data_IF_220316773557
#
_entry.id   IF_220316773557
#
_cell.length_a   1.000
_cell.length_b   1.000
_cell.length_c   1.000
_cell.angle_alpha   90.00
_cell.angle_beta   90.00
_cell.angle_gamma   90.00
#
_symmetry.space_group_name_H-M   'P 1'
#
loop_
_entity.id
_entity.type
_entity.pdbx_description
1 polymer ?
#
# COMPACT_ATOMS: atom_id res chain seq x y z
N UNK A 1 -7.98 3.98 29.59
CA UNK A 1 -6.64 3.10 28.94
C UNK A 1 -6.72 3.72 27.20
N UNK A 2 -5.99 4.02 26.72
CA UNK A 2 -6.27 4.15 25.00
C UNK A 2 -5.97 2.63 24.73
N UNK A 3 -6.97 2.32 23.81
CA UNK A 3 -6.94 1.59 22.87
C UNK A 3 -6.02 1.07 22.11
N UNK A 4 -4.67 0.47 22.21
CA UNK A 4 -3.80 -0.33 21.43
C UNK A 4 -4.09 -0.36 20.03
N UNK A 5 -3.39 -0.17 19.18
CA UNK A 5 -3.87 -0.52 17.49
C UNK A 5 -2.50 -0.76 16.81
N UNK A 6 -2.44 -1.72 16.16
CA UNK A 6 -1.59 -2.39 15.09
C UNK A 6 -1.76 -2.53 13.91
N UNK A 7 -0.49 -1.38 12.92
CA UNK A 7 -0.72 -1.79 11.56
C UNK A 7 0.10 -2.32 11.02
N UNK A 8 0.35 -3.00 10.74
CA UNK A 8 0.68 -4.30 9.34
C UNK A 8 0.64 -3.73 8.08
N UNK A 9 1.61 -4.65 7.47
CA UNK A 9 1.77 -5.08 5.84
C UNK A 9 2.87 -3.67 5.07
N UNK A 10 2.52 -4.13 4.14
CA UNK A 10 3.25 -3.15 2.86
C UNK A 10 4.35 -2.02 3.82
N UNK A 11 5.48 -2.03 3.74
CA UNK A 11 6.21 -0.52 4.05
C UNK A 11 7.56 -0.33 2.97
N UNK A 12 7.70 1.16 2.33
CA UNK A 12 8.94 0.92 1.35
C UNK A 12 9.42 2.31 2.05
N UNK A 13 10.64 2.82 0.92
CA UNK A 13 11.00 4.18 0.70
C UNK A 13 10.47 4.58 -0.22
N UNK A 14 10.00 5.96 -0.26
CA UNK A 14 9.96 6.66 -1.16
C UNK A 14 10.67 7.90 -1.46
N UNK A 15 11.35 7.83 -2.66
CA UNK A 15 12.01 8.47 -3.31
C UNK A 15 11.76 9.38 -4.50
N UNK A 16 11.34 11.00 -4.11
CA UNK A 16 10.68 11.96 -4.79
C UNK A 16 11.31 12.79 -5.05
N UNK A 17 12.12 12.88 -6.49
CA UNK A 17 12.61 13.80 -7.31
C UNK A 17 12.29 15.42 -7.35
N UNK A 18 12.64 16.17 -6.83
CA UNK A 18 11.81 18.16 -7.46
C UNK A 18 12.12 17.75 -8.90
N UNK A 19 11.31 18.20 -9.64
CA UNK A 19 11.45 18.56 -11.05
C UNK A 19 11.37 19.98 -11.04
N UNK A 20 11.98 20.00 -11.85
CA UNK A 20 12.14 21.93 -12.48
C UNK A 20 10.87 22.22 -12.53
N UNK A 21 10.20 23.59 -11.78
CA UNK A 21 9.38 24.93 -12.56
C UNK A 21 8.61 24.95 -13.77
N UNK A 22 7.31 24.26 -14.07
CA UNK A 22 6.86 24.78 -15.12
C UNK A 22 5.89 23.44 -15.75
N UNK A 23 4.28 23.38 -15.74
CA UNK A 23 3.17 22.85 -15.98
C UNK A 23 4.09 22.10 -17.75
N UNK A 24 4.03 20.65 -17.90
CA UNK A 24 3.89 20.03 -19.11
C UNK A 24 2.73 19.47 -19.43
N UNK A 25 2.75 19.10 -20.34
CA UNK A 25 1.21 17.86 -21.03
C UNK A 25 1.63 16.32 -21.28
N UNK A 26 2.77 16.10 -21.38
CA UNK A 26 3.20 14.52 -21.12
C UNK A 26 4.77 14.40 -20.72
N UNK A 27 4.81 13.14 -20.32
CA UNK A 27 6.31 12.98 -19.84
C UNK A 27 7.47 13.02 -20.87
N UNK A 28 7.36 12.94 -22.02
CA UNK A 28 8.12 12.99 -23.29
C UNK A 28 8.86 13.99 -23.33
N UNK A 29 8.54 15.77 -22.90
CA UNK A 29 8.36 16.60 -22.85
C UNK A 29 9.55 17.06 -21.53
N UNK A 30 9.70 15.82 -20.85
CA UNK A 30 10.61 16.25 -19.40
C UNK A 30 11.89 15.24 -19.70
N UNK A 31 11.46 13.33 -19.81
CA UNK A 31 12.02 12.19 -19.79
C UNK A 31 12.02 12.09 -21.41
N UNK A 32 13.49 12.23 -22.02
CA UNK A 32 13.67 11.98 -23.18
C UNK A 32 15.27 10.72 -23.14
N UNK A 33 15.34 9.98 -23.83
CA UNK A 33 16.61 9.07 -23.97
C UNK A 33 17.92 9.55 -24.12
N UNK A 34 19.28 9.40 -23.78
CA UNK A 34 20.18 9.90 -23.64
C UNK A 34 20.27 11.34 -23.02
N UNK A 35 19.24 12.77 -22.38
CA UNK A 35 19.39 13.59 -22.38
C UNK A 35 19.55 13.76 -20.67
N UNK A 36 20.43 13.98 -19.97
CA UNK A 36 21.02 14.51 -18.34
C UNK A 36 19.66 15.42 -18.29
N UNK A 37 18.86 15.21 -17.46
CA UNK A 37 17.77 16.37 -16.26
C UNK A 37 18.25 16.83 -15.11
N UNK A 38 18.95 18.01 -14.94
CA UNK A 38 18.97 18.53 -14.00
C UNK A 38 17.52 18.69 -13.35
N UNK A 39 17.73 18.01 -11.51
CA UNK A 39 16.53 17.86 -10.83
C UNK A 39 16.93 19.11 -9.46
N UNK A 40 15.71 19.38 -8.70
CA UNK A 40 16.45 19.54 -7.57
C UNK A 40 16.40 18.81 -6.12
N UNK A 41 16.69 19.17 -5.34
CA UNK A 41 16.74 18.11 -4.06
C UNK A 41 15.55 16.78 -3.98
N UNK A 42 15.80 15.67 -3.79
CA UNK A 42 15.24 14.58 -3.75
C UNK A 42 14.70 14.43 -2.38
N UNK A 43 13.00 14.85 -2.27
CA UNK A 43 12.03 14.30 -1.17
C UNK A 43 12.48 12.82 -0.73
N UNK A 44 12.90 12.32 0.95
CA UNK A 44 12.98 10.76 1.16
C UNK A 44 11.95 11.13 2.32
N UNK A 45 11.12 9.65 1.90
CA UNK A 45 10.22 9.57 3.43
C UNK A 45 9.99 8.31 3.15
N UNK A 46 9.19 7.30 4.40
CA UNK A 46 8.89 6.55 4.61
C UNK A 46 7.06 6.49 3.83
N UNK A 47 7.05 5.47 2.76
CA UNK A 47 5.51 5.07 2.25
C UNK A 47 5.10 3.53 2.94
N UNK A 48 3.86 3.21 1.99
CA UNK A 48 3.61 2.16 2.38
C UNK A 48 2.40 2.03 3.27
N UNK A 49 1.52 1.56 3.64
CA UNK A 49 0.17 1.79 4.93
C UNK A 49 0.99 1.46 5.81
N UNK A 50 2.05 0.82 6.40
CA UNK A 50 2.49 0.58 7.74
C UNK A 50 3.18 2.40 8.17
N UNK A 51 3.59 3.08 6.68
CA UNK A 51 3.84 4.38 7.28
C UNK A 51 2.71 5.38 7.05
N UNK A 52 2.18 5.74 6.14
CA UNK A 52 1.15 6.15 5.49
C UNK A 52 -0.32 6.32 6.96
N UNK A 53 -0.43 4.78 7.14
CA UNK A 53 -1.45 4.82 8.38
C UNK A 53 -1.38 4.78 9.62
N UNK A 54 -0.01 4.31 9.88
CA UNK A 54 0.52 3.78 11.02
C UNK A 54 0.87 5.01 11.83
N UNK A 55 1.77 5.87 11.23
CA UNK A 55 2.43 7.19 11.45
C UNK A 55 1.42 8.35 11.86
N UNK A 56 0.62 8.22 10.57
CA UNK A 56 -0.32 9.51 10.64
C UNK A 56 -1.22 8.86 12.31
N UNK A 57 -1.51 7.81 12.17
CA UNK A 57 -2.49 7.55 13.13
C UNK A 57 -1.78 7.72 14.95
N UNK A 58 -0.41 7.37 15.15
CA UNK A 58 0.68 7.32 16.32
C UNK A 58 0.76 9.51 16.41
N UNK A 59 0.87 10.36 15.35
CA UNK A 59 0.81 11.92 15.14
C UNK A 59 -0.24 12.02 15.85
N UNK A 60 -1.82 11.48 15.46
CA UNK A 60 -2.96 12.21 15.96
C UNK A 60 -3.35 11.42 17.45
N UNK A 61 -2.39 10.90 18.39
CA UNK A 61 -2.28 10.58 19.63
C UNK A 61 -2.92 8.81 20.16
N UNK A 62 -2.94 8.38 18.92
CA UNK A 62 -3.03 6.57 18.95
C UNK A 62 -1.55 5.90 19.73
N UNK A 63 -2.56 5.05 20.71
CA UNK A 63 -1.11 4.41 20.71
C UNK A 63 -0.97 3.24 19.90
N UNK A 64 -0.13 3.25 18.49
CA UNK A 64 0.21 2.63 18.04
C UNK A 64 1.45 2.24 17.72
N UNK A 65 1.18 0.75 17.56
CA UNK A 65 2.89 -0.54 16.87
C UNK A 65 2.81 -0.71 15.90
N UNK A 66 3.26 -0.47 14.80
CA UNK A 66 3.85 -1.11 13.36
C UNK A 66 4.72 -1.89 13.12
N UNK A 67 4.28 -3.35 12.22
CA UNK A 67 5.16 -4.21 12.07
C UNK A 67 4.95 -4.02 10.25
N UNK A 68 6.10 -4.66 9.70
CA UNK A 68 6.45 -4.66 8.80
C UNK A 68 8.19 -5.31 8.53
N UNK A 69 8.50 -5.45 7.44
CA UNK A 69 9.64 -5.67 6.72
C UNK A 69 10.58 -5.20 5.72
N UNK A 70 11.51 -5.10 5.89
CA UNK A 70 13.11 -4.43 5.40
C UNK A 70 13.68 -5.62 4.80
N UNK A 71 14.42 -4.67 3.82
CA UNK A 71 15.65 -5.71 3.82
C UNK A 71 16.70 -5.34 4.96
N UNK A 72 18.18 -6.09 5.08
CA UNK A 72 18.84 -5.51 5.70
C UNK A 72 20.33 -4.76 4.57
N UNK A 73 20.14 -3.45 4.18
CA UNK A 73 20.31 -3.19 3.25
C UNK A 73 20.38 -1.26 3.71
N UNK A 74 21.03 -0.05 2.88
CA UNK A 74 21.08 0.51 2.96
C UNK A 74 19.42 1.77 3.24
N UNK A 75 18.56 1.00 2.44
CA UNK A 75 17.33 1.66 2.12
C UNK A 75 16.24 0.93 3.66
N UNK A 76 16.86 -0.07 3.95
CA UNK A 76 16.07 -1.07 5.29
C UNK A 76 16.68 0.07 6.37
N UNK A 77 17.97 0.83 6.74
CA UNK A 77 18.51 1.76 7.40
C UNK A 77 18.04 2.78 7.35
N UNK A 78 17.79 3.53 6.37
CA UNK A 78 16.79 4.90 6.26
C UNK A 78 15.37 4.95 6.81
N UNK A 79 14.82 3.49 6.45
CA UNK A 79 13.30 3.42 6.85
C UNK A 79 13.23 3.57 8.70
N UNK A 80 14.04 2.53 9.18
CA UNK A 80 14.45 2.25 10.25
C UNK A 80 14.91 3.20 11.02
N UNK A 81 16.00 4.40 10.04
CA UNK A 81 16.27 5.83 10.97
C UNK A 81 14.86 6.95 11.33
N UNK A 82 14.20 6.70 10.30
CA UNK A 82 13.11 7.35 10.27
C UNK A 82 11.91 7.31 11.36
N UNK A 83 11.45 5.87 11.20
CA UNK A 83 10.70 5.05 12.41
C UNK A 83 11.21 5.18 13.49
N UNK A 84 12.25 5.50 14.08
CA UNK A 84 13.26 5.70 15.26
C UNK A 84 13.05 7.03 15.71
N UNK A 85 12.82 8.24 14.67
CA UNK A 85 12.55 9.43 15.07
C UNK A 85 10.93 9.61 15.66
N UNK A 86 10.37 8.47 15.33
CA UNK A 86 8.76 8.64 16.16
C UNK A 86 8.24 7.35 16.84
N UNK A 87 9.65 6.81 17.24
CA UNK A 87 9.37 5.80 18.41
C UNK A 87 8.72 4.94 17.83
N UNK A 88 8.93 4.31 16.80
CA UNK A 88 7.91 3.39 16.26
C UNK A 88 8.47 2.35 15.28
N UNK A 89 9.76 1.97 15.47
CA UNK A 89 11.03 0.72 14.66
C UNK A 89 10.46 -0.37 15.26
N UNK A 90 10.31 -0.60 16.47
CA UNK A 90 10.40 -1.89 17.35
C UNK A 90 9.87 -2.94 16.82
N UNK A 91 8.14 -3.10 15.69
CA UNK A 91 7.80 -4.49 15.38
C UNK A 91 8.55 -4.07 14.29
N UNK A 92 9.31 -4.07 13.65
CA UNK A 92 10.21 -4.19 12.04
C UNK A 92 11.07 -5.31 12.00
N UNK A 93 10.77 -6.35 10.83
CA UNK A 93 11.69 -7.83 10.79
C UNK A 93 12.83 -6.92 9.65
N UNK A 94 13.95 -7.08 9.86
CA UNK A 94 15.03 -7.65 8.77
C UNK A 94 15.05 -8.85 8.06
N UNK A 95 15.04 -8.59 7.05
CA UNK A 95 15.32 -9.81 5.92
C UNK A 95 16.98 -9.73 5.87
N UNK A 96 17.62 -10.55 5.95
CA UNK A 96 18.73 -11.16 5.55
C UNK A 96 18.56 -11.26 3.38
N UNK A 97 17.55 -12.10 3.25
CA UNK A 97 17.71 -13.02 2.14
C UNK A 97 16.55 -11.91 0.74
N UNK A 98 16.57 -10.81 1.33
CA UNK A 98 15.78 -9.84 0.26
C UNK A 98 16.27 -8.32 1.01
N UNK A 99 15.56 -7.83 0.04
CA UNK A 99 15.78 -5.78 -0.21
C UNK A 99 15.17 -5.15 -0.08
N UNK A 100 15.02 -4.18 0.88
CA UNK A 100 13.94 -3.06 0.75
C UNK A 100 13.15 -2.64 -0.29
N UNK A 101 12.38 -2.52 0.30
CA UNK A 101 11.10 -1.92 -1.23
C UNK A 101 11.14 -0.57 -1.07
N UNK A 102 10.89 0.33 -2.30
CA UNK A 102 11.14 1.83 -2.39
C UNK A 102 10.23 1.73 -3.84
N UNK A 103 10.21 2.88 -4.04
CA UNK A 103 9.52 3.96 -4.90
C UNK A 103 10.12 5.29 -5.53
N UNK A 104 10.68 5.20 -6.91
CA UNK A 104 11.10 6.49 -6.90
C UNK A 104 9.36 7.27 -7.84
N UNK A 105 8.89 8.02 -7.47
CA UNK A 105 7.84 8.80 -7.47
C UNK A 105 8.14 10.04 -8.04
N UNK A 106 7.80 9.76 -9.60
CA UNK A 106 7.93 11.09 -10.49
C UNK A 106 6.95 12.13 -10.64
N UNK A 107 6.59 13.22 -9.83
CA UNK A 107 5.86 13.99 -9.52
C UNK A 107 5.73 14.93 -10.95
N UNK A 108 6.01 14.84 -11.27
CA UNK A 108 6.09 16.25 -12.83
C UNK A 108 4.83 16.58 -13.14
N UNK A 109 5.21 18.13 -13.17
CA UNK A 109 4.11 19.65 -13.03
C UNK A 109 3.65 19.27 -14.11
N UNK A 110 1.38 19.00 -13.81
CA UNK A 110 1.34 19.12 -15.17
C UNK A 110 0.32 17.72 -15.03
N UNK A 111 0.63 17.06 -14.52
CA UNK A 111 0.61 14.79 -14.81
C UNK A 111 0.84 14.29 -13.62
N UNK A 112 -0.24 13.40 -13.60
CA UNK A 112 -0.23 12.61 -12.55
C UNK A 112 0.73 11.82 -12.27
N UNK A 113 0.93 11.86 -10.53
CA UNK A 113 2.49 10.77 -10.18
C UNK A 113 2.07 9.51 -10.82
N UNK A 114 3.53 9.14 -11.06
CA UNK A 114 4.23 7.92 -11.73
C UNK A 114 5.19 7.08 -10.67
N UNK A 115 4.49 5.96 -10.26
CA UNK A 115 5.34 5.25 -9.43
C UNK A 115 5.94 4.23 -9.87
N UNK A 116 7.45 3.97 -9.92
CA UNK A 116 8.27 3.07 -9.75
C UNK A 116 8.80 1.89 -8.84
N UNK A 117 8.26 1.37 -8.86
CA UNK A 117 8.20 0.60 -7.42
C UNK A 117 9.18 -0.69 -7.72
N UNK A 118 9.57 -0.49 -6.86
CA UNK A 118 10.14 -2.28 -6.72
C UNK A 118 9.61 -3.03 -4.67
N UNK A 119 8.91 -3.95 -5.35
CA UNK A 119 8.29 -4.93 -3.62
C UNK A 119 9.12 -5.25 -2.74
N UNK A 120 10.49 -5.67 -2.66
CA UNK A 120 11.37 -5.94 -2.16
C UNK A 120 11.11 -7.27 -0.83
N UNK A 121 11.42 -7.21 0.72
CA UNK A 121 10.78 -7.88 1.38
C UNK A 121 9.60 -7.83 1.72
N UNK A 122 8.27 -7.21 1.03
CA UNK A 122 6.92 -7.18 1.35
C UNK A 122 6.77 -8.45 0.70
N UNK A 123 7.36 -8.75 -0.61
CA UNK A 123 6.65 -9.98 -1.46
C UNK A 123 6.49 -10.90 -0.37
N UNK A 124 7.27 -11.12 0.60
CA UNK A 124 7.74 -12.52 1.34
C UNK A 124 7.28 -12.13 2.41
N UNK A 125 6.47 -11.22 3.13
CA UNK A 125 5.68 -11.08 4.45
C UNK A 125 4.98 -11.95 4.71
N UNK A 126 4.74 -12.47 5.25
CA UNK A 126 3.60 -13.65 6.02
C UNK A 126 2.99 -13.53 7.37
N UNK A 127 1.93 -14.76 7.76
CA UNK A 127 1.65 -14.58 8.96
C UNK A 127 2.68 -14.96 9.88
N UNK A 128 3.53 -15.93 9.75
CA UNK A 128 5.20 -16.02 10.65
C UNK A 128 5.65 -14.37 11.15
N UNK A 129 5.47 -13.42 10.39
CA UNK A 129 5.60 -12.19 10.94
C UNK A 129 4.96 -11.47 11.70
N UNK A 130 4.17 -12.05 12.19
CA UNK A 130 2.71 -11.66 12.70
C UNK A 130 3.45 -11.75 14.21
N UNK A 131 3.72 -10.69 15.30
CA UNK A 131 4.03 -10.76 16.47
C UNK A 131 2.00 -11.02 17.18
N UNK A 132 1.30 -11.77 17.49
CA UNK A 132 0.53 -12.38 17.93
C UNK A 132 0.13 -11.94 19.13
N UNK A 133 1.16 -12.32 19.82
CA UNK A 133 0.89 -11.88 21.66
C UNK A 133 0.58 -9.96 21.63
N UNK A 134 1.14 -9.08 20.84
CA UNK A 134 0.65 -7.80 21.00
C UNK A 134 -0.39 -7.88 20.11
N UNK A 135 -1.19 -8.48 19.18
CA UNK A 135 -2.29 -8.33 18.36
C UNK A 135 -3.17 -8.67 19.36
N UNK A 136 -2.90 -9.81 20.27
CA UNK A 136 -4.44 -10.29 21.28
C UNK A 136 -4.50 -8.80 22.56
N UNK A 137 -3.28 -7.93 22.64
CA UNK A 137 -3.61 -7.22 23.47
C UNK A 137 -4.20 -5.86 22.89
N UNK A 138 -4.30 -5.83 21.68
CA UNK A 138 -4.78 -4.96 20.36
C UNK A 138 -6.24 -4.84 20.55
N UNK A 139 -6.74 -3.63 20.02
CA UNK A 139 -8.56 -3.14 19.99
C UNK A 139 -8.33 -3.39 18.09
N UNK A 140 -7.77 -2.83 17.20
CA UNK A 140 -7.26 -3.08 16.19
C UNK A 140 -6.05 -3.64 15.45
N UNK A 141 -6.19 -4.00 15.00
CA UNK A 141 -5.19 -5.02 14.04
C UNK A 141 -5.70 -4.16 12.14
N UNK A 142 -4.60 -3.06 11.76
CA UNK A 142 -4.68 -2.98 10.45
C UNK A 142 -3.70 -3.60 9.28
N UNK A 143 -4.70 -4.06 8.10
CA UNK A 143 -3.64 -4.48 7.36
C UNK A 143 -3.59 -3.67 5.84
N UNK A 144 -2.18 -3.48 5.49
CA UNK A 144 -2.74 -2.74 3.87
C UNK A 144 -1.97 -3.28 3.17
N UNK A 145 -2.20 -2.89 2.19
CA UNK A 145 -1.62 -2.94 0.65
C UNK A 145 -1.29 -4.83 0.24
N UNK A 146 -2.27 -5.91 0.55
CA UNK A 146 -1.89 -6.98 0.62
C UNK A 146 -1.53 -6.87 -1.45
N UNK A 147 -2.07 -6.51 -1.63
CA UNK A 147 -2.05 -6.25 -3.45
C UNK A 147 -0.41 -6.18 -3.95
N UNK A 148 0.61 -5.23 -3.38
CA UNK A 148 2.03 -4.85 -3.70
C UNK A 148 2.92 -6.45 -2.77
N UNK A 149 2.29 -7.16 -2.22
CA UNK A 149 2.68 -8.30 -1.25
C UNK A 149 2.51 -9.67 -1.98
N UNK A 150 3.24 -10.17 -2.39
CA UNK A 150 3.28 -11.57 -3.19
C UNK A 150 3.03 -12.39 -2.62
N UNK A 151 3.15 -12.92 -1.05
CA UNK A 151 2.86 -13.88 -0.38
C UNK A 151 1.05 -13.80 0.18
N UNK A 152 0.20 -12.40 -0.11
CA UNK A 152 -0.75 -11.95 -0.03
C UNK A 152 -1.74 -12.79 -0.74
N UNK A 153 -1.16 -12.47 -2.15
CA UNK A 153 -2.44 -12.74 -3.33
C UNK A 153 -1.90 -13.95 -4.63
N UNK A 154 -0.78 -15.10 -4.11
CA UNK A 154 -0.62 -16.22 -4.36
C UNK A 154 -1.50 -17.35 -3.65
N UNK A 155 -1.70 -18.41 -4.20
CA UNK A 155 -2.60 -19.46 -4.27
C UNK A 155 -4.13 -19.00 -3.56
N UNK A 156 -4.54 -17.94 -4.37
CA UNK A 156 -5.98 -17.30 -4.67
C UNK A 156 -5.79 -16.48 -2.75
N UNK A 157 -5.01 -15.95 -2.79
CA UNK A 157 -5.14 -15.53 -1.52
C UNK A 157 -5.00 -16.30 0.04
N UNK A 158 -4.60 -17.31 0.07
CA UNK A 158 -4.79 -18.30 0.77
C UNK A 158 -3.67 -17.56 2.66
N UNK A 159 -2.85 -17.34 2.07
CA UNK A 159 -1.99 -16.57 3.19
C UNK A 159 -2.91 -15.22 3.99
N UNK A 160 -3.24 -14.75 2.91
CA UNK A 160 -4.09 -13.22 3.25
C UNK A 160 -5.54 -13.74 4.16
N UNK A 161 -6.27 -14.76 3.56
CA UNK A 161 -7.09 -14.96 4.63
C UNK A 161 -6.68 -15.69 6.03
N UNK A 162 -5.55 -16.85 5.96
CA UNK A 162 -4.69 -17.11 6.89
C UNK A 162 -4.74 -16.16 8.14
N UNK A 163 -3.89 -14.97 7.46
CA UNK A 163 -3.47 -13.80 8.42
C UNK A 163 -5.28 -13.32 9.18
N UNK A 164 -5.88 -12.88 7.86
CA UNK A 164 -7.00 -11.95 8.59
C UNK A 164 -8.11 -13.04 9.40
N UNK A 165 -8.25 -14.30 9.26
CA UNK A 165 -8.25 -15.24 10.27
C UNK A 165 -8.16 -15.25 11.44
N UNK A 166 -6.52 -15.39 11.88
CA UNK A 166 -6.05 -15.64 12.92
C UNK A 166 -6.06 -14.35 13.76
N UNK A 167 -6.12 -13.39 13.05
CA UNK A 167 -6.05 -11.70 13.62
C UNK A 167 -7.67 -11.87 14.39
N UNK A 168 -8.66 -12.50 13.75
CA UNK A 168 -9.96 -12.17 14.25
C UNK A 168 -9.66 -13.12 15.57
N UNK A 169 -9.91 -14.57 15.19
CA UNK A 169 -9.72 -15.29 16.54
C UNK A 169 -8.92 -14.66 17.74
N UNK A 170 -7.64 -13.56 17.79
CA UNK A 170 -7.21 -12.90 18.86
C UNK A 170 -8.59 -12.32 19.57
N UNK A 171 -9.82 -12.05 19.07
CA UNK A 171 -10.96 -10.68 19.58
C UNK A 171 -9.88 -9.54 19.00
N UNK A 172 -9.20 -9.04 18.65
CA UNK A 172 -9.00 -7.89 17.83
C UNK A 172 -9.91 -7.14 16.60
N UNK A 173 -10.22 -6.35 16.31
CA UNK A 173 -11.30 -5.90 15.25
C UNK A 173 -10.14 -5.75 14.01
N UNK A 174 -10.95 -6.08 13.28
CA UNK A 174 -10.11 -6.22 11.50
C UNK A 174 -10.19 -4.75 11.00
N UNK A 175 -8.94 -4.79 10.12
CA UNK A 175 -9.15 -3.53 9.16
C UNK A 175 -8.17 -3.79 7.86
N UNK A 176 -8.97 -3.89 6.68
CA UNK A 176 -8.19 -3.98 5.48
C UNK A 176 -8.19 -3.12 4.31
N UNK A 177 -6.61 -2.84 4.08
CA UNK A 177 -6.87 -2.25 2.97
C UNK A 177 -6.23 -1.99 2.08
N UNK A 178 -6.37 -1.50 0.80
CA UNK A 178 -5.72 -2.12 -0.75
C UNK A 178 -4.74 -1.04 -1.14
N UNK A 179 -4.29 -1.14 -2.29
CA UNK A 179 -3.78 -0.26 -3.09
C UNK A 179 -3.44 -0.59 -4.66
N UNK A 180 -3.49 0.32 -5.84
CA UNK A 180 -3.79 0.61 -6.77
C UNK A 180 -2.60 -0.58 -7.36
N UNK A 181 -2.85 -1.25 -8.38
CA UNK A 181 -1.94 -2.29 -8.77
C UNK A 181 -1.59 -2.11 -10.81
N UNK A 182 -0.18 -2.21 -10.84
CA UNK A 182 -0.28 -2.50 -12.51
C UNK A 182 -1.00 -3.99 -13.10
N UNK A 183 -2.15 -3.24 -13.95
CA UNK A 183 -2.68 -4.12 -14.59
C UNK A 183 -2.41 -5.45 -15.29
N UNK A 184 -0.66 -5.37 -15.67
CA UNK A 184 0.05 -6.07 -16.40
C UNK A 184 1.12 -7.03 -15.34
N UNK A 185 1.15 -6.60 -14.35
CA UNK A 185 1.51 -7.33 -13.00
C UNK A 185 0.88 -8.87 -12.68
N UNK A 186 1.43 -9.48 -11.86
CA UNK A 186 1.15 -10.73 -11.58
C UNK A 186 0.00 -10.42 -10.19
N UNK A 187 0.28 -9.24 -9.82
CA UNK A 187 -1.27 -8.84 -8.82
C UNK A 187 -2.20 -8.68 -9.47
N UNK A 188 -1.87 -7.89 -10.73
CA UNK A 188 -3.27 -7.06 -11.45
C UNK A 188 -3.87 -8.80 -12.26
N UNK A 189 -3.06 -9.08 -12.38
CA UNK A 189 -4.01 -10.48 -13.04
C UNK A 189 -4.22 -11.77 -12.02
N UNK A 190 -4.58 -11.51 -10.73
CA UNK A 190 -5.18 -12.06 -10.05
C UNK A 190 -6.36 -12.39 -9.71
N UNK A 191 -6.76 -13.18 -9.08
CA UNK A 191 -8.29 -12.95 -9.24
C UNK A 191 -8.74 -12.62 -7.73
N UNK A 192 -8.76 -11.02 -7.52
CA UNK A 192 -9.13 -10.53 -6.64
C UNK A 192 -10.77 -10.85 -6.11
N UNK A 193 -11.61 -11.20 -6.93
CA UNK A 193 -12.85 -11.20 -6.62
C UNK A 193 -12.84 -12.47 -5.92
N UNK A 194 -12.04 -13.60 -6.21
CA UNK A 194 -12.27 -14.92 -5.74
C UNK A 194 -11.41 -14.51 -3.96
N UNK A 195 -10.21 -13.57 -4.24
CA UNK A 195 -9.31 -13.72 -2.49
C UNK A 195 -10.07 -12.46 -1.54
N UNK A 196 -10.95 -11.94 -2.49
CA UNK A 196 -11.70 -10.17 -1.81
C UNK A 196 -12.85 -11.24 -1.01
N UNK A 197 -13.43 -12.32 -1.98
CA UNK A 197 -15.00 -13.04 -1.30
C UNK A 197 -13.93 -14.36 0.03
N UNK A 198 -13.04 -14.83 -0.01
CA UNK A 198 -13.11 -15.57 1.14
C UNK A 198 -12.08 -14.96 2.07
N UNK A 199 -11.40 -13.60 1.86
CA UNK A 199 -11.06 -12.79 2.73
C UNK A 199 -12.65 -11.65 3.94
N UNK A 200 -12.98 -10.99 3.06
CA UNK A 200 -13.52 -10.23 3.67
C UNK A 200 -14.51 -10.58 4.86
N UNK A 201 -15.00 -11.82 4.54
CA UNK A 201 -15.73 -12.77 6.43
C UNK A 201 -14.87 -12.83 7.81
N UNK A 202 -13.53 -12.36 7.28
CA UNK A 202 -12.70 -11.99 8.49
C UNK A 202 -12.09 -10.48 8.80
N UNK A 203 -13.30 -9.61 8.24
CA UNK A 203 -12.74 -8.18 8.25
C UNK A 203 -13.78 -7.23 8.71
N UNK A 204 -13.90 -6.90 9.44
CA UNK A 204 -14.94 -6.01 10.29
C UNK A 204 -14.80 -4.23 9.27
N UNK A 205 -13.59 -3.63 9.13
CA UNK A 205 -13.68 -2.63 8.37
C UNK A 205 -12.95 -2.54 6.96
N UNK A 206 -13.19 -2.79 5.83
CA UNK A 206 -12.85 -2.68 4.56
C UNK A 206 -12.99 -1.15 4.06
N UNK A 207 -11.37 -0.83 3.84
CA UNK A 207 -11.06 0.74 3.21
C UNK A 207 -10.57 0.94 1.93
N UNK A 208 -11.42 0.23 0.87
CA UNK A 208 -10.98 0.34 -0.22
C UNK A 208 -10.67 1.47 -0.76
N UNK A 209 -9.59 2.12 -1.69
CA UNK A 209 -10.38 3.11 -3.08
C UNK A 209 -11.90 2.34 -3.55
N UNK A 210 -12.65 3.43 -4.57
CA UNK A 210 -13.55 3.17 -5.27
C UNK A 210 -12.32 2.77 -6.80
N UNK A 211 -11.69 3.15 -7.28
CA UNK A 211 -10.93 2.87 -8.03
C UNK A 211 -10.03 0.80 -8.07
N UNK A 212 -9.86 0.86 -6.83
CA UNK A 212 -9.32 -0.49 -6.16
C UNK A 212 -10.40 -1.18 -6.68
N UNK A 213 -11.82 -1.01 -5.91
CA UNK A 213 -12.99 -1.79 -6.18
C UNK A 213 -13.60 -2.26 -7.36
N UNK A 214 -13.73 -0.87 -8.18
CA UNK A 214 -13.86 -1.37 -9.92
C UNK A 214 -12.65 -2.11 -10.48
N UNK A 215 -11.50 -2.15 -10.03
CA UNK A 215 -10.31 -2.49 -11.06
C UNK A 215 -10.34 -4.34 -10.51
N UNK A 216 -10.82 -4.34 -9.06
CA UNK A 216 -10.68 -5.40 -8.87
C UNK A 216 -12.30 -6.44 -8.90
N UNK A 217 -13.07 -5.69 -8.82
CA UNK A 217 -14.85 -6.64 -8.82
C UNK A 217 -14.99 -6.65 -10.36
N UNK A 218 -15.00 -5.29 -11.01
CA UNK A 218 -15.07 -5.19 -12.34
C UNK A 218 -14.59 -4.96 -13.12
N UNK A 219 -14.04 -5.29 -13.96
CA UNK A 219 -13.24 -4.55 -14.69
C UNK A 219 -13.35 -4.17 -16.22
N UNK A 220 -13.99 -4.39 -16.66
CA UNK A 220 -14.72 -3.86 -17.83
C UNK A 220 -15.68 -2.28 -17.19
N UNK A 221 -16.25 -2.47 -16.18
CA UNK A 221 -16.66 -1.28 -15.44
C UNK A 221 -15.55 0.11 -15.18
N UNK A 222 -14.23 -0.36 -14.92
CA UNK A 222 -13.26 0.13 -14.37
C UNK A 222 -12.81 0.79 -15.88
N UNK A 223 -12.32 -0.12 -17.11
CA UNK A 223 -12.10 0.26 -17.99
C UNK A 223 -13.39 1.54 -18.93
N UNK A 224 -14.56 1.14 -18.38
CA UNK A 224 -15.66 2.19 -19.27
C UNK A 224 -15.16 3.56 -17.92
N UNK A 225 -14.72 3.46 -17.01
CA UNK A 225 -14.63 5.13 -15.69
C UNK A 225 -13.41 5.51 -16.38
N UNK A 226 -12.61 5.20 -16.84
CA UNK A 226 -11.39 5.11 -17.48
C UNK A 226 -11.63 6.12 -18.95
N UNK A 227 -12.62 5.40 -19.61
CA UNK A 227 -12.86 6.65 -20.94
C UNK A 227 -13.51 7.53 -20.74
N UNK A 228 -14.59 7.59 -19.62
CA UNK A 228 -15.56 8.72 -19.30
C UNK A 228 -14.75 9.49 -18.70
N UNK A 229 -13.86 9.19 -18.29
CA UNK A 229 -12.70 10.48 -17.48
C UNK A 229 -11.50 11.26 -18.34
N UNK A 230 -10.98 10.29 -19.83
CA UNK A 230 -10.91 10.98 -20.78
C UNK A 230 -9.24 11.72 -20.08
N UNK A 231 -8.62 10.96 -19.29
CA UNK A 231 -7.00 11.22 -18.75
C UNK A 231 -7.36 11.80 -17.19
N UNK A 232 -8.28 12.43 -16.39
CA UNK A 232 -8.46 12.75 -15.66
C UNK A 232 -8.97 11.91 -14.56
N UNK A 233 -9.14 12.45 -13.30
CA UNK A 233 -10.07 11.25 -12.63
C UNK A 233 -10.70 10.61 -12.40
N UNK A 234 -10.94 9.02 -12.08
CA UNK A 234 -12.26 8.67 -12.49
C UNK A 234 -13.46 8.93 -11.31
N UNK A 235 -13.22 9.49 -10.28
CA UNK A 235 -13.70 9.91 -9.43
C UNK A 235 -15.16 10.81 -9.94
N UNK A 236 -14.32 11.92 -11.06
CA UNK A 236 -15.24 13.13 -11.37
C UNK A 236 -16.36 12.94 -12.01
N UNK A 237 -15.99 11.77 -12.45
CA UNK A 237 -17.32 11.11 -13.45
C UNK A 237 -18.02 10.02 -12.78
N UNK A 238 -17.98 9.44 -11.89
CA UNK A 238 -18.38 8.70 -10.80
C UNK A 238 -20.26 8.60 -10.83
N UNK A 239 -20.93 7.84 -10.43
CA UNK A 239 -22.20 7.68 -10.39
C UNK A 239 -22.30 6.86 -9.14
N UNK A 240 -23.00 7.26 -8.23
CA UNK A 240 -22.97 6.31 -6.83
C UNK A 240 -23.83 5.72 -6.83
N UNK A 241 -25.12 5.96 -7.54
CA UNK A 241 -26.19 4.80 -7.59
C UNK A 241 -25.62 3.52 -8.82
N UNK A 242 -25.03 4.18 -9.67
CA UNK A 242 -24.90 3.73 -11.19
C UNK A 242 -23.74 2.33 -11.44
N UNK A 243 -23.08 3.54 -10.62
CA UNK A 243 -21.20 2.88 -10.60
C UNK A 243 -21.19 1.53 -8.98
N UNK A 244 -21.32 2.62 -8.33
CA UNK A 244 -21.00 1.89 -6.83
C UNK A 244 -21.51 0.91 -6.13
N UNK A 245 -23.33 1.33 -6.12
CA UNK A 245 -23.66 0.30 -5.29
C UNK A 245 -24.02 -1.09 -6.29
N UNK A 246 -23.55 -2.00 -7.48
CA UNK A 246 -23.54 -2.55 -8.23
C UNK A 246 -22.15 -3.60 -7.33
N UNK A 247 -21.52 -2.71 -6.89
CA UNK A 247 -19.97 -3.30 -6.07
C UNK A 247 -20.39 -3.53 -4.87
N UNK A 248 -21.47 -2.72 -4.11
CA UNK A 248 -21.33 -3.31 -2.79
C UNK A 248 -22.35 -4.84 -2.69
#
# INVERSE_FOLDING_TARGET
>A
MKKKVIVAGHICLDITPVFPDGKVKSVEQVLSPGKLIQMGNADVHTGGAVANTGLAMKLLGADVSLMGKVGEDAFGDMILNILDGYDAKEGMIRDKESTTSYSVVLAIPGIDRIFLHHPGANHTFAVSDIDFDKVKEAALFHFGYPTLMESMYNNDGAELVHLMKSVQETGAATSLDLAAVDANSKAGQADWAKILGRTLPYVDFFVPSIEELCFMLDRDKFEELQVRADGGDITDVLDIEQDVKPLA
#
